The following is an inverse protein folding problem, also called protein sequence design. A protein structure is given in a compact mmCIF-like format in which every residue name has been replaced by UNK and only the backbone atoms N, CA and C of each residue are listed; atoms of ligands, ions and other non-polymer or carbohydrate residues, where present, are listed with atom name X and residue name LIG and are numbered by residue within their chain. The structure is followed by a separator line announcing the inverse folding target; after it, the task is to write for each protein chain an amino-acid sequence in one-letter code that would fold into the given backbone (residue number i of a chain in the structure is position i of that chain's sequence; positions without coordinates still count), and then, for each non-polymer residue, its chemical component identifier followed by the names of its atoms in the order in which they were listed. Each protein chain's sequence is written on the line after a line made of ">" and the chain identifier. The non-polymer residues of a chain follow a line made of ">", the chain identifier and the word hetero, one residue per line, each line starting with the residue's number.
data_IF_333893632202
#
_entry.id   IF_333893632202
#
_cell.length_a   1.000
_cell.length_b   1.000
_cell.length_c   1.000
_cell.angle_alpha   90.00
_cell.angle_beta   90.00
_cell.angle_gamma   90.00
#
_symmetry.space_group_name_H-M   'P 1'
#
loop_
_entity.id
_entity.type
_entity.pdbx_description
1 polymer ?
#
# COMPACT_ATOMS: atom_id res chain seq x y z
N UNK A 1 -17.31 -6.67 7.40
CA UNK A 1 -17.17 -6.63 6.13
C UNK A 1 -16.10 -7.13 5.63
N UNK A 2 -15.45 -8.45 5.09
CA UNK A 2 -14.06 -8.36 3.90
C UNK A 2 -14.38 -7.41 3.02
N UNK A 3 -13.78 -6.38 3.05
CA UNK A 3 -13.38 -5.49 1.97
C UNK A 3 -13.39 -6.51 0.83
N UNK A 4 -14.68 -6.77 -0.08
CA UNK A 4 -13.54 -7.93 -1.58
C UNK A 4 -13.22 -7.42 -2.32
N UNK A 5 -12.86 -5.37 -2.33
CA UNK A 5 -12.00 -5.11 -3.11
C UNK A 5 -10.87 -4.26 -2.18
N UNK A 6 -9.63 -3.93 -2.89
CA UNK A 6 -8.41 -4.14 -2.01
C UNK A 6 -8.41 -2.43 -1.49
N UNK A 7 -9.23 -1.70 -2.21
CA UNK A 7 -9.26 0.13 -2.62
C UNK A 7 -9.72 0.30 -1.24
N UNK A 8 -11.02 -0.55 -0.98
CA UNK A 8 -12.15 0.09 0.28
C UNK A 8 -11.42 -0.68 1.88
N UNK A 9 -10.05 -2.00 1.31
CA UNK A 9 -9.51 -2.22 2.72
C UNK A 9 -8.44 -1.51 2.69
N UNK A 10 -7.93 -1.01 1.95
CA UNK A 10 -6.74 0.03 2.00
C UNK A 10 -7.25 1.08 2.78
N UNK A 11 -8.20 1.90 2.35
CA UNK A 11 -8.69 2.54 3.05
C UNK A 11 -9.03 2.67 4.28
N UNK A 12 -9.83 1.86 5.19
CA UNK A 12 -10.04 1.37 6.35
C UNK A 12 -9.37 0.90 6.81
N UNK A 13 -8.24 0.36 6.53
CA UNK A 13 -6.55 0.34 6.77
C UNK A 13 -5.98 1.62 7.54
N UNK A 14 -6.05 2.27 6.28
CA UNK A 14 -5.06 3.89 6.67
C UNK A 14 -6.34 4.40 7.52
N UNK A 15 -7.64 4.76 7.84
CA UNK A 15 -8.48 5.76 8.46
C UNK A 15 -7.94 4.62 10.17
N UNK A 16 -6.97 3.71 10.54
CA UNK A 16 -6.97 3.20 12.11
C UNK A 16 -5.73 4.29 12.49
N UNK A 17 -5.72 4.30 13.60
CA UNK A 17 -4.85 5.13 14.52
C UNK A 17 -3.63 4.79 13.91
N UNK A 18 -2.59 5.52 13.96
CA UNK A 18 -0.97 5.24 13.80
C UNK A 18 -0.53 4.73 12.13
N UNK A 19 -1.62 4.10 11.69
CA UNK A 19 -0.93 3.76 10.33
C UNK A 19 -0.66 4.33 9.35
N UNK A 20 -1.47 6.03 9.83
CA UNK A 20 -0.55 6.43 8.49
C UNK A 20 0.35 7.06 8.55
N UNK A 21 1.31 7.54 10.12
CA UNK A 21 2.88 7.63 10.32
C UNK A 21 3.75 6.26 9.90
N UNK A 22 2.92 5.40 10.46
CA UNK A 22 3.48 3.72 9.70
C UNK A 22 3.80 3.79 8.87
N UNK A 23 2.85 3.95 7.56
CA UNK A 23 3.12 4.27 6.03
C UNK A 23 3.99 4.80 5.69
N UNK A 24 4.47 5.95 6.14
CA UNK A 24 5.08 7.22 6.41
C UNK A 24 6.42 6.92 6.74
N UNK A 25 6.58 6.08 7.66
CA UNK A 25 8.12 5.48 8.44
C UNK A 25 8.46 4.39 6.96
N UNK A 26 7.71 3.33 6.85
CA UNK A 26 7.83 1.95 5.51
C UNK A 26 8.06 2.96 4.34
N UNK A 27 7.48 4.41 4.34
CA UNK A 27 8.08 4.95 2.64
C UNK A 27 8.96 5.68 2.45
N UNK A 28 9.64 6.08 3.61
CA UNK A 28 10.97 6.26 3.71
C UNK A 28 12.09 5.55 4.28
N UNK A 29 11.76 4.20 4.26
CA UNK A 29 12.38 3.12 4.60
C UNK A 29 12.72 2.48 3.06
N UNK A 30 12.07 2.78 2.09
CA UNK A 30 11.97 2.43 0.49
C UNK A 30 10.65 1.89 0.09
N UNK A 31 10.16 1.52 0.97
CA UNK A 31 8.83 0.59 0.73
C UNK A 31 7.70 1.50 -0.16
N UNK A 32 6.97 0.12 -0.94
CA UNK A 32 5.71 0.61 -1.76
C UNK A 32 4.69 0.22 -0.88
N UNK A 33 3.83 1.55 -0.34
CA UNK A 33 3.29 1.11 0.92
C UNK A 33 2.07 0.61 0.17
N UNK A 34 1.49 0.49 -1.34
CA UNK A 34 0.18 -0.05 -1.91
C UNK A 34 0.20 -1.76 -1.91
N UNK A 35 1.82 -1.68 -2.50
CA UNK A 35 2.42 -3.60 -1.77
C UNK A 35 2.19 -3.97 -0.92
N UNK A 36 2.58 -3.08 0.09
CA UNK A 36 2.43 -3.57 1.52
C UNK A 36 0.78 -4.01 1.96
N UNK A 37 0.19 -3.14 1.68
CA UNK A 37 -1.60 -3.40 2.23
C UNK A 37 -2.01 -4.30 1.26
N UNK A 38 -1.44 -4.56 -0.02
CA UNK A 38 -1.81 -5.82 -0.90
C UNK A 38 -1.60 -6.79 0.29
N UNK A 39 -0.23 -7.09 0.49
CA UNK A 39 0.50 -7.78 1.38
C UNK A 39 -0.56 -8.41 2.58
N UNK A 40 -0.71 -7.28 3.23
CA UNK A 40 -1.72 -6.81 4.37
C UNK A 40 -2.97 -8.07 4.04
N UNK A 41 -4.15 -7.63 3.27
CA UNK A 41 -4.74 -8.01 2.43
C UNK A 41 -5.09 -9.54 2.50
N UNK A 42 -3.92 -9.76 2.02
CA UNK A 42 -3.70 -11.54 1.66
C UNK A 42 -3.35 -11.91 2.89
N UNK A 43 -2.62 -11.64 3.38
CA UNK A 43 -2.31 -12.51 5.10
C UNK A 43 -3.68 -12.20 5.57
N UNK A 44 -4.79 -11.54 5.68
CA UNK A 44 -6.02 -11.49 5.85
C UNK A 44 -6.93 -12.49 5.38
N UNK A 45 -6.79 -12.32 4.24
CA UNK A 45 -7.70 -13.79 3.24
C UNK A 45 -6.56 -14.93 3.57
N UNK A 46 -5.88 -15.33 4.07
CA UNK A 46 -5.47 -16.45 3.97
C UNK A 46 -4.44 -17.17 2.89
N UNK A 47 -4.41 -16.04 1.36
CA UNK A 47 -3.86 -16.70 0.71
C UNK A 47 -2.43 -16.86 0.67
N UNK A 48 -1.68 -18.01 0.36
CA UNK A 48 -0.53 -18.69 0.43
C UNK A 48 0.51 -17.67 -0.24
N UNK A 49 1.36 -17.52 0.51
CA UNK A 49 2.81 -16.92 -0.04
C UNK A 49 3.75 -17.61 -0.59
N UNK A 50 4.21 -17.49 -2.12
CA UNK A 50 5.25 -18.17 -2.96
C UNK A 50 5.98 -17.19 -3.48
N UNK A 51 7.68 -17.77 -3.72
CA UNK A 51 8.22 -16.84 -5.01
C UNK A 51 7.62 -16.35 -6.21
N UNK A 52 6.86 -17.76 -6.74
CA UNK A 52 6.07 -16.57 -8.29
C UNK A 52 5.22 -15.55 -7.98
N UNK A 53 4.40 -15.63 -6.43
CA UNK A 53 3.21 -14.87 -6.28
C UNK A 53 4.11 -13.38 -5.75
N UNK A 54 4.95 -13.84 -4.92
CA UNK A 54 6.06 -12.47 -4.63
C UNK A 54 6.39 -11.46 -5.91
N UNK A 55 7.00 -12.55 -6.93
CA UNK A 55 7.75 -11.96 -8.06
C UNK A 55 6.81 -10.81 -8.69
N UNK A 56 5.81 -12.06 -8.88
CA UNK A 56 4.80 -10.97 -9.83
C UNK A 56 4.08 -9.77 -8.90
N UNK A 57 3.68 -9.62 -7.89
CA UNK A 57 3.26 -8.54 -7.42
C UNK A 57 4.49 -7.89 -7.40
N UNK A 58 5.25 -8.09 -7.43
CA UNK A 58 6.78 -6.73 -6.97
C UNK A 58 6.70 -6.44 -8.31
N UNK A 59 6.87 -7.20 -9.43
CA UNK A 59 6.91 -6.49 -10.85
C UNK A 59 5.80 -5.57 -11.49
N UNK A 60 4.67 -6.15 -11.06
CA UNK A 60 3.46 -5.15 -11.15
C UNK A 60 3.22 -4.03 -10.36
N UNK A 61 3.97 -4.14 -9.48
CA UNK A 61 3.60 -3.03 -8.74
C UNK A 61 4.87 -1.93 -8.59
N UNK A 62 6.51 -2.55 -9.05
CA UNK A 62 7.60 -1.53 -9.73
C UNK A 62 7.45 -1.18 -10.75
N UNK A 63 6.53 -1.98 -11.86
CA UNK A 63 6.17 -1.03 -13.54
C UNK A 63 5.60 -0.02 -13.53
N UNK A 64 4.44 -0.08 -12.58
CA UNK A 64 3.53 1.14 -12.68
C UNK A 64 4.23 2.05 -11.57
N UNK A 65 4.18 2.10 -10.17
CA UNK A 65 5.38 2.95 -9.49
C UNK A 65 6.22 3.67 -10.19
N UNK A 66 7.14 3.33 -10.28
CA UNK A 66 8.39 3.86 -11.20
C UNK A 66 7.96 4.74 -12.29
N UNK A 67 7.06 4.38 -13.31
CA UNK A 67 6.40 4.87 -14.65
C UNK A 67 5.32 6.30 -14.15
N UNK A 68 4.27 5.76 -13.30
CA UNK A 68 3.46 6.35 -12.83
C UNK A 68 3.18 7.62 -11.59
N UNK A 69 3.58 6.42 -10.02
CA UNK A 69 3.11 6.90 -8.82
C UNK A 69 4.41 7.87 -8.45
N UNK A 70 5.75 7.33 -8.96
CA UNK A 70 6.95 8.30 -8.47
C UNK A 70 7.18 9.33 -8.84
N UNK A 71 6.67 9.63 -9.93
CA UNK A 71 7.12 11.01 -10.85
C UNK A 71 5.70 11.57 -10.46
N UNK A 72 4.64 11.40 -10.19
CA UNK A 72 3.19 12.47 -9.22
C UNK A 72 3.86 12.48 -8.19
N UNK A 73 4.34 11.59 -7.09
CA UNK A 73 4.58 11.96 -5.65
C UNK A 73 6.32 12.87 -5.86
N UNK A 74 7.25 12.69 -6.58
CA UNK A 74 7.82 13.57 -6.81
C UNK A 74 8.01 14.91 -7.14
N UNK A 75 6.98 15.22 -8.05
CA UNK A 75 6.38 17.10 -8.71
C UNK A 75 5.55 17.19 -7.23
N UNK A 76 4.96 16.60 -6.56
CA UNK A 76 4.27 17.48 -5.86
C UNK A 76 5.24 17.45 -4.46
N UNK A 77 6.12 16.76 -4.14
CA UNK A 77 6.83 16.82 -3.34
C UNK A 77 8.04 18.35 -3.32
N UNK A 78 8.44 18.11 -4.85
CA UNK A 78 9.35 19.26 -4.96
C UNK A 78 8.77 20.68 -4.98
N UNK A 79 7.21 20.54 -4.88
CA UNK A 79 6.43 22.22 -5.05
C UNK A 79 5.99 22.07 -3.74
N UNK A 80 6.40 21.51 -2.84
CA UNK A 80 5.91 21.77 -1.46
C UNK A 80 6.21 22.98 -0.59
N UNK A 81 7.48 23.48 -1.10
CA UNK A 81 7.89 25.20 -0.52
C UNK A 81 7.35 25.84 -1.19
N UNK A 82 7.31 25.98 -2.53
CA UNK A 82 6.99 27.12 -3.68
C UNK A 82 5.22 27.31 -3.71
N UNK A 83 4.60 26.23 -3.23
CA UNK A 83 3.28 26.20 -3.23
C UNK A 83 3.04 27.14 -1.76
N UNK A 84 3.95 27.70 -1.06
CA UNK A 84 3.23 28.04 0.22
C UNK A 84 2.88 29.97 -0.42
N UNK A 85 3.83 30.34 -0.92
CA UNK A 85 3.57 32.00 -1.76
C UNK A 85 3.54 31.66 -3.25
N UNK A 86 2.70 30.58 -3.64
CA UNK A 86 2.10 30.73 -5.30
C UNK A 86 0.99 30.31 -5.02
N UNK A 87 -0.14 30.82 -5.02
CA UNK A 87 -2.00 29.89 -5.17
C UNK A 87 -2.12 29.51 -6.01
N UNK A 88 -1.16 29.54 -7.32
CA UNK A 88 -1.02 29.00 -8.87
C UNK A 88 -1.20 27.35 -8.73
N UNK A 89 0.51 27.71 -8.13
CA UNK A 89 1.14 26.58 -8.16
C UNK A 89 0.32 25.50 -6.82
N UNK A 90 0.17 26.45 -5.51
CA UNK A 90 -0.82 24.99 -4.77
C UNK A 90 -1.99 24.89 -5.46
N UNK A 91 -2.65 25.38 -6.51
CA UNK A 91 -3.76 24.80 -6.90
C UNK A 91 -3.25 23.66 -7.87
N UNK A 92 -2.22 23.69 -8.89
CA UNK A 92 -1.87 22.76 -9.07
C UNK A 92 -1.09 21.90 -8.79
N UNK A 93 -0.44 21.45 -7.50
CA UNK A 93 -0.09 20.83 -6.18
C UNK A 93 -1.17 20.12 -5.67
N UNK A 94 -2.77 20.55 -5.83
CA UNK A 94 -3.67 19.69 -5.26
C UNK A 94 -4.01 19.00 -6.23
N UNK A 95 -4.09 19.34 -7.20
CA UNK A 95 -4.35 18.62 -8.90
C UNK A 95 -3.92 17.20 -9.09
N UNK A 96 -2.25 17.40 -8.78
CA UNK A 96 -1.59 16.40 -8.71
C UNK A 96 -1.26 15.43 -7.73
N UNK A 97 -1.66 15.95 -6.79
CA UNK A 97 -2.34 14.83 -5.44
C UNK A 97 -3.09 14.07 -5.55
N UNK A 98 -4.46 14.55 -6.08
CA UNK A 98 -5.66 13.50 -6.71
C UNK A 98 -5.13 12.90 -7.80
N UNK A 99 -4.30 13.13 -8.74
CA UNK A 99 -4.10 11.79 -9.75
C UNK A 99 -2.79 11.26 -9.49
N UNK A 100 -2.16 11.37 -8.17
CA UNK A 100 -1.33 10.24 -7.27
C UNK A 100 -2.07 9.17 -6.90
N UNK A 101 -3.21 10.21 -6.20
CA UNK A 101 -4.06 9.18 -5.77
C UNK A 101 -4.62 8.28 -6.33
N UNK A 102 -4.93 8.67 -7.63
CA UNK A 102 -6.02 7.96 -8.78
C UNK A 102 -4.72 7.19 -9.35
N UNK A 103 -3.67 7.11 -9.01
CA UNK A 103 -2.93 5.97 -9.73
C UNK A 103 -2.36 4.94 -9.22
N UNK A 104 -2.25 5.31 -7.36
CA UNK A 104 -2.49 4.18 -6.41
C UNK A 104 -3.70 3.61 -6.17
N UNK A 105 -4.97 4.03 -6.54
CA UNK A 105 -5.77 3.48 -7.22
C UNK A 105 -5.67 2.91 -7.78
N UNK A 106 -5.46 2.68 -9.09
CA UNK A 106 -5.34 2.15 -10.19
C UNK A 106 -4.46 1.13 -9.90
N UNK A 107 -3.07 1.25 -9.10
CA UNK A 107 -2.16 -0.11 -8.80
C UNK A 107 -2.94 -1.03 -7.86
N UNK A 108 -3.48 -0.32 -6.87
CA UNK A 108 -3.55 -1.31 -5.96
C UNK A 108 -5.06 -2.44 -6.49
N UNK A 109 -5.61 -2.04 -7.84
CA UNK A 109 -6.44 -2.61 -8.55
C UNK A 109 -6.24 -3.42 -9.79
N UNK A 110 -4.84 -3.45 -9.90
CA UNK A 110 -3.96 -4.23 -10.79
C UNK A 110 -3.13 -5.70 -9.97
N UNK A 111 -2.52 -5.10 -8.67
CA UNK A 111 -2.57 -5.82 -7.74
C UNK A 111 -3.67 -6.75 -7.08
N UNK A 112 -4.66 -6.48 -6.94
CA UNK A 112 -6.18 -7.01 -6.79
C UNK A 112 -6.39 -7.93 -7.76
N UNK A 113 -6.09 -7.77 -8.92
CA UNK A 113 -6.61 -8.33 -10.42
C UNK A 113 -5.62 -9.66 -10.69
N UNK A 114 -4.31 -9.48 -10.26
CA UNK A 114 -3.01 -10.40 -9.89
C UNK A 114 -3.49 -11.95 -9.12
N UNK A 115 -4.27 -11.10 -7.96
CA UNK A 115 -4.45 -12.36 -7.04
C UNK A 115 -5.75 -12.61 -6.90
N UNK A 116 -6.63 -12.40 -7.85
CA UNK A 116 -8.43 -12.79 -8.14
C UNK A 116 -8.60 -14.07 -7.66
N UNK A 117 -7.35 -14.96 -8.43
CA UNK A 117 -7.71 -16.33 -7.98
C UNK A 117 -6.57 -17.36 -7.50
N UNK A 118 -6.03 -16.83 -6.77
CA UNK A 118 -5.07 -17.75 -5.90
C UNK A 118 -5.46 -17.83 -4.75
N UNK A 119 -5.31 -19.27 -4.47
CA UNK A 119 -6.01 -20.30 -3.54
C UNK A 119 -5.46 -19.85 -2.13
N UNK A 120 -6.35 -20.07 -0.90
CA UNK A 120 -5.95 -19.93 -0.19
C UNK A 120 -5.45 -21.26 0.54
N UNK A 121 -4.74 -21.22 1.76
CA UNK A 121 -3.60 -21.71 1.84
C UNK A 121 -3.94 -22.14 3.75
N UNK A 122 -3.70 -23.13 4.02
CA UNK A 122 -3.68 -23.79 5.43
C UNK A 122 -2.29 -23.55 6.29
N UNK A 123 -1.03 -22.58 5.63
CA UNK A 123 -0.01 -22.46 6.39
C UNK A 123 -0.22 -20.62 6.47
N UNK A 124 0.59 -20.14 7.52
CA UNK A 124 0.57 -18.63 7.62
C UNK A 124 1.04 -18.35 6.64
N UNK A 125 0.48 -17.32 5.78
CA UNK A 125 1.34 -16.27 5.08
C UNK A 125 1.79 -15.57 5.51
N UNK A 126 3.18 -15.29 4.98
CA UNK A 126 3.95 -14.06 5.42
C UNK A 126 4.49 -13.15 4.48
N UNK A 127 3.43 -12.66 3.78
CA UNK A 127 3.64 -11.82 2.71
C UNK A 127 4.07 -10.43 3.33
N UNK A 128 3.94 -9.75 4.30
CA UNK A 128 4.38 -8.70 4.41
C UNK A 128 6.10 -8.97 5.44
N UNK A 129 6.80 -10.19 5.78
CA UNK A 129 8.02 -10.27 6.09
C UNK A 129 8.79 -10.51 4.79
N UNK A 130 7.85 -11.40 3.90
CA UNK A 130 9.08 -11.40 2.48
C UNK A 130 9.04 -9.99 1.53
N UNK A 131 7.63 -9.13 1.95
CA UNK A 131 7.67 -8.06 1.49
C UNK A 131 8.60 -6.97 1.65
N UNK A 132 8.75 -6.93 3.41
CA UNK A 132 9.74 -6.10 3.79
C UNK A 132 11.34 -6.21 4.06
N UNK A 133 11.64 -7.48 3.57
CA UNK A 133 13.37 -7.93 3.76
C UNK A 133 13.90 -6.89 3.00
N UNK A 134 14.07 -6.39 1.79
CA UNK A 134 14.41 -5.57 1.69
C UNK A 134 14.57 -4.03 1.97
N UNK A 135 14.11 -3.65 2.32
CA UNK A 135 13.83 -2.16 3.27
C UNK A 135 15.05 -2.17 4.33
N UNK A 136 15.25 -0.72 4.04
CA UNK A 136 16.23 -0.01 4.84
C UNK A 136 15.85 0.48 6.28
N UNK A 137 16.80 -0.03 7.49
CA UNK A 137 16.04 0.47 8.59
C UNK A 137 15.40 -0.75 9.65
N UNK A 138 14.66 -0.20 10.29
CA UNK A 138 13.92 -0.94 11.77
C UNK A 138 12.35 -0.74 11.03
N UNK A 139 12.32 -1.98 10.00
CA UNK A 139 10.15 -2.24 9.97
C UNK A 139 9.87 -3.67 10.96
N UNK A 140 10.25 -3.97 11.73
CA UNK A 140 9.51 -5.31 12.25
C UNK A 140 8.34 -4.19 13.14
N UNK A 141 8.32 -3.33 13.93
CA UNK A 141 7.07 -2.96 14.93
C UNK A 141 6.57 -1.90 13.89
N UNK A 142 7.15 -1.02 12.86
CA UNK A 142 5.82 -0.37 11.22
C UNK A 142 4.92 -1.94 10.84
N UNK A 143 5.84 -2.83 10.58
CA UNK A 143 4.65 -4.37 9.90
C UNK A 143 4.26 -4.67 10.96
N UNK A 144 4.35 -4.62 12.28
CA UNK A 144 3.59 -5.33 13.26
C UNK A 144 2.14 -4.43 13.36
N UNK A 145 2.19 -2.97 13.47
CA UNK A 145 1.33 -2.39 13.48
C UNK A 145 0.13 -2.39 12.03
N UNK A 146 0.81 -1.98 11.19
CA UNK A 146 0.09 -2.69 9.96
C UNK A 146 -0.68 -3.62 9.90
N UNK A 147 -0.25 -4.94 10.14
CA UNK A 147 -1.03 -5.92 10.32
C UNK A 147 -1.78 -6.14 10.73
N UNK A 148 -1.65 -5.67 12.43
CA UNK A 148 -2.66 -5.35 13.54
C UNK A 148 -3.76 -4.68 12.99
N UNK A 149 -3.86 -3.63 12.49
CA UNK A 149 -4.73 -2.65 11.74
C UNK A 149 -5.93 -3.05 10.68
N UNK A 150 -5.02 -4.28 9.90
CA UNK A 150 -5.28 -4.95 8.56
C UNK A 150 -6.40 -6.13 9.49
N UNK A 151 -5.66 -6.90 10.42
CA UNK A 151 -6.67 -7.57 11.31
C UNK A 151 -7.85 -7.06 11.91
N UNK A 152 -7.93 -5.56 12.08
CA UNK A 152 -9.02 -5.46 12.86
C UNK A 152 -10.24 -5.01 12.18
N UNK A 153 -9.54 -4.96 10.75
CA UNK A 153 -10.29 -4.91 9.39
C UNK A 153 -11.16 -6.31 9.29
N UNK A 154 -11.19 -7.11 9.90
CA UNK A 154 -11.74 -8.87 10.01
C UNK A 154 -12.62 -8.51 11.10
N UNK A 155 -12.45 -8.26 12.38
CA UNK A 155 -13.12 -7.89 13.74
C UNK A 155 -14.19 -7.33 13.03
N UNK A 156 -14.46 -6.55 12.85
CA UNK A 156 -15.53 -5.12 12.79
C UNK A 156 -16.28 -5.90 11.73
N UNK A 157 -16.72 -6.89 11.18
CA UNK A 157 -17.28 -7.64 10.36
C UNK A 157 -18.11 -8.46 10.68
N UNK A 158 -18.33 -9.20 12.09
CA UNK A 158 -19.00 -10.46 12.52
C UNK A 158 -20.11 -9.97 13.64
N UNK A 159 -20.31 -8.46 13.43
CA UNK A 159 -21.89 -8.05 14.14
C UNK A 159 -22.57 -7.63 12.88
#
# INVERSE_FOLDING_TARGET
>A
MIHDDLWTFALSCYAQPGVEATCLELQAAGADVCLLLTGAWLECRSVGCDDARLAQLKNISDDWRTSVVAPLRNLRQGWRQQAISDDDLAGLRARVKRLELDAEQVQLQRLQDAARHWPTSCRPADWLERLSIDLRGETRMPIAILRRAAAAQLAAGED
#
